data_IF_971426877912
#
_entry.id   IF_971426877912
#
_cell.length_a   1.000
_cell.length_b   1.000
_cell.length_c   1.000
_cell.angle_alpha   90.00
_cell.angle_beta   90.00
_cell.angle_gamma   90.00
#
_symmetry.space_group_name_H-M   'P 1'
#
loop_
_entity.id
_entity.type
_entity.pdbx_description
1 polymer ?
#
# COMPACT_ATOMS: atom_id res chain seq x y z
N UNK A 1 -5.98 -12.65 9.44
CA UNK A 1 -4.61 -13.75 10.02
C UNK A 1 -3.60 -12.25 10.61
N UNK A 2 -2.66 -13.40 10.96
CA UNK A 2 -1.55 -12.47 11.03
C UNK A 2 -0.81 -11.82 9.48
N UNK A 3 -1.71 -11.53 9.01
CA UNK A 3 -1.54 -11.28 7.72
C UNK A 3 -0.06 -10.67 7.23
N UNK A 4 1.25 -11.60 6.86
CA UNK A 4 2.53 -11.20 6.61
C UNK A 4 2.43 -10.42 4.92
N UNK A 5 1.47 -9.41 5.56
CA UNK A 5 1.54 -8.72 4.15
C UNK A 5 3.33 -8.00 3.97
N UNK A 6 4.26 -7.47 4.94
CA UNK A 6 5.86 -7.46 4.74
C UNK A 6 6.09 -8.67 3.98
N UNK A 7 5.58 -9.70 4.22
CA UNK A 7 6.73 -11.07 3.72
C UNK A 7 5.89 -11.38 2.12
N UNK A 8 4.48 -10.33 1.86
CA UNK A 8 3.90 -11.36 0.93
C UNK A 8 3.55 -10.26 -0.27
N UNK A 9 3.65 -8.63 0.10
CA UNK A 9 3.81 -7.54 -0.84
C UNK A 9 4.66 -6.77 -0.51
N UNK A 10 5.93 -6.31 0.50
CA UNK A 10 6.58 -5.26 0.73
C UNK A 10 7.55 -5.17 -0.38
N UNK A 11 8.11 -6.56 -0.42
CA UNK A 11 9.02 -6.64 -0.93
C UNK A 11 8.93 -7.07 -3.16
N UNK A 12 8.30 -6.76 -3.26
CA UNK A 12 7.20 -6.93 -4.77
C UNK A 12 8.62 -6.95 -5.90
N UNK A 13 9.25 -7.34 -6.91
CA UNK A 13 9.87 -7.14 -7.78
C UNK A 13 8.92 -6.38 -8.84
N UNK A 14 7.85 -6.80 -8.86
CA UNK A 14 6.90 -5.89 -9.90
C UNK A 14 5.73 -5.34 -9.36
N UNK A 15 5.49 -4.26 -10.40
CA UNK A 15 4.60 -3.16 -9.88
C UNK A 15 3.00 -4.46 -10.03
N UNK A 16 2.04 -4.42 -9.03
CA UNK A 16 0.85 -5.26 -9.46
C UNK A 16 0.00 -4.14 -10.97
N UNK A 17 0.43 -3.02 -11.39
CA UNK A 17 -0.82 -2.30 -12.38
C UNK A 17 -0.01 -2.37 -13.35
N UNK A 18 1.33 -2.16 -13.68
CA UNK A 18 2.21 -2.01 -14.91
C UNK A 18 2.74 -2.62 -14.94
N UNK A 19 3.32 -3.69 -14.49
CA UNK A 19 4.19 -4.56 -14.56
C UNK A 19 5.53 -4.38 -14.79
N UNK A 20 5.93 -3.05 -14.06
CA UNK A 20 7.47 -2.73 -14.35
C UNK A 20 7.51 -3.44 -12.98
N UNK A 21 9.37 -3.56 -13.32
CA UNK A 21 10.39 -4.29 -12.28
C UNK A 21 10.61 -3.06 -10.89
N UNK A 22 10.75 -3.94 -9.86
CA UNK A 22 10.79 -2.59 -8.79
C UNK A 22 12.17 -3.35 -8.03
N UNK A 23 13.18 -2.40 -8.22
CA UNK A 23 14.36 -2.83 -7.58
C UNK A 23 14.67 -2.15 -5.69
N UNK A 24 14.68 -2.75 -5.01
CA UNK A 24 14.92 -3.01 -3.93
C UNK A 24 14.83 -1.05 -2.95
N UNK A 25 15.78 -0.41 -3.90
CA UNK A 25 15.23 1.66 -3.45
C UNK A 25 14.56 1.58 -4.39
N UNK A 26 13.51 1.65 -5.21
CA UNK A 26 12.87 2.10 -5.28
C UNK A 26 10.89 1.64 -4.88
N UNK A 27 10.93 3.31 -4.50
CA UNK A 27 9.89 3.34 -3.67
C UNK A 27 8.27 2.78 -4.12
N UNK A 28 7.87 1.83 -3.28
CA UNK A 28 6.25 1.13 -3.39
C UNK A 28 5.49 1.94 -2.77
N UNK A 29 4.41 2.01 -3.08
CA UNK A 29 3.03 2.67 -2.26
C UNK A 29 2.09 1.31 -2.59
N UNK A 30 0.97 1.02 -1.57
CA UNK A 30 -0.13 0.40 -1.87
C UNK A 30 -0.79 0.71 -2.03
N UNK A 31 -1.43 0.17 -2.70
CA UNK A 31 -3.04 0.97 -3.79
C UNK A 31 -4.01 1.02 -2.81
N UNK A 32 -4.68 1.97 -2.61
CA UNK A 32 -6.19 2.36 -1.74
C UNK A 32 -7.31 1.25 -2.79
N UNK A 33 -7.21 0.65 -3.95
CA UNK A 33 -8.21 0.05 -4.77
C UNK A 33 -8.23 -1.85 -4.22
N UNK A 34 -6.35 -2.08 -4.49
CA UNK A 34 -6.69 -3.32 -4.10
C UNK A 34 -5.58 -4.36 -2.93
N UNK A 35 -5.32 -3.28 -2.14
CA UNK A 35 -4.10 -3.31 -1.44
C UNK A 35 -2.84 -4.26 -1.91
N UNK A 36 -2.39 -3.89 -3.02
CA UNK A 36 -0.76 -4.58 -3.71
C UNK A 36 -0.10 -3.53 -3.48
N UNK A 37 1.25 -3.53 -3.75
CA UNK A 37 2.02 -2.91 -3.74
C UNK A 37 2.15 -2.14 -5.31
N UNK A 38 2.06 -0.93 -5.57
CA UNK A 38 2.53 -0.19 -6.86
C UNK A 38 3.86 0.62 -7.03
N UNK A 39 3.78 1.05 -8.02
CA UNK A 39 5.04 2.02 -8.26
C UNK A 39 4.75 3.17 -7.99
N UNK A 40 4.95 4.77 -7.39
CA UNK A 40 4.83 5.94 -7.53
C UNK A 40 4.18 6.41 -8.85
N UNK A 41 4.20 5.63 -9.84
CA UNK A 41 3.71 6.67 -11.19
C UNK A 41 2.25 6.18 -11.52
N UNK A 42 1.92 4.48 -11.17
CA UNK A 42 0.79 4.02 -11.05
C UNK A 42 -0.19 4.48 -9.38
N UNK A 43 0.66 4.77 -8.36
CA UNK A 43 -0.13 5.85 -7.58
C UNK A 43 -0.31 6.85 -8.16
N UNK A 44 0.26 7.95 -8.69
CA UNK A 44 -0.50 9.34 -9.40
C UNK A 44 -1.46 8.94 -10.44
N UNK A 45 -1.51 7.93 -11.11
CA UNK A 45 -2.27 7.52 -11.85
C UNK A 45 -4.06 6.86 -11.46
N UNK A 46 -4.04 6.00 -10.17
CA UNK A 46 -4.55 6.41 -9.05
C UNK A 46 -5.48 7.39 -8.34
N UNK A 47 -4.22 8.62 -8.02
CA UNK A 47 -4.48 9.95 -7.03
C UNK A 47 -5.64 10.86 -8.44
N UNK A 48 -5.50 10.90 -9.64
CA UNK A 48 -6.42 11.37 -10.28
C UNK A 48 -7.65 10.78 -10.96
N UNK A 49 -7.55 9.73 -10.73
CA UNK A 49 -9.22 9.10 -10.86
C UNK A 49 -9.84 10.03 -10.55
N UNK A 50 -11.41 9.79 -10.70
CA UNK A 50 -12.53 10.81 -10.09
C UNK A 50 -13.35 9.88 -8.88
N UNK A 51 -12.61 8.38 -8.53
CA UNK A 51 -13.39 7.86 -7.31
C UNK A 51 -12.22 7.88 -6.22
N UNK A 52 -11.08 8.30 -6.59
CA UNK A 52 -9.85 8.38 -5.33
C UNK A 52 -10.23 9.03 -4.42
N UNK A 53 -11.11 9.79 -3.98
CA UNK A 53 -10.58 10.39 -2.83
C UNK A 53 -12.17 9.96 -1.70
N UNK A 54 -12.66 9.04 -2.83
CA UNK A 54 -14.37 8.17 -1.83
C UNK A 54 -13.29 7.17 -1.52
N UNK A 55 -12.60 6.41 -2.77
CA UNK A 55 -11.59 5.17 -2.45
C UNK A 55 -11.06 5.18 -1.02
N UNK A 56 -9.86 6.19 -0.91
CA UNK A 56 -9.35 6.85 -0.05
C UNK A 56 -9.87 6.97 1.04
N UNK A 57 -10.73 7.41 1.33
CA UNK A 57 -11.64 7.84 2.73
C UNK A 57 -12.14 6.24 3.00
N UNK A 58 -12.74 5.19 2.22
CA UNK A 58 -13.26 3.82 2.30
C UNK A 58 -11.77 3.35 3.27
N UNK A 59 -10.82 3.58 2.45
CA UNK A 59 -9.78 2.37 3.10
C UNK A 59 -8.91 3.20 4.60
N UNK A 60 -8.95 4.53 4.91
CA UNK A 60 -8.81 4.76 6.01
C UNK A 60 -9.98 4.17 6.77
N UNK A 61 -11.22 4.28 6.65
CA UNK A 61 -11.97 3.84 7.35
C UNK A 61 -11.81 2.07 7.88
N UNK A 62 -11.46 1.93 6.96
CA UNK A 62 -10.94 0.36 6.94
C UNK A 62 -9.96 0.32 7.90
N UNK A 63 -9.15 0.78 7.49
CA UNK A 63 -7.72 0.81 8.39
C UNK A 63 -7.87 1.01 9.82
N UNK A 64 -9.03 2.39 10.53
CA UNK A 64 -9.05 2.55 11.34
C UNK A 64 -9.76 1.62 12.34
N UNK A 65 -11.34 1.14 11.27
CA UNK A 65 -11.62 -0.38 12.36
C UNK A 65 -10.55 -1.28 12.81
N UNK A 66 -9.72 -1.81 11.80
CA UNK A 66 -8.75 -2.68 12.03
C UNK A 66 -7.53 -2.38 13.00
N UNK A 67 -6.84 -1.00 13.02
CA UNK A 67 -5.97 -0.93 14.37
C UNK A 67 -6.77 -0.34 15.82
N UNK A 68 -8.41 -0.01 15.77
CA UNK A 68 -8.58 -0.09 16.64
C UNK A 68 -8.85 -2.00 17.75
N UNK A 69 -9.06 -2.89 16.42
CA UNK A 69 -9.08 -4.08 17.00
C UNK A 69 -8.54 -4.47 17.23
N UNK A 70 -7.18 -4.31 16.58
CA UNK A 70 -5.41 -4.69 16.54
C UNK A 70 -4.73 -3.88 17.56
N UNK A 71 -5.35 -2.83 18.39
CA UNK A 71 -4.85 -1.91 19.38
C UNK A 71 -3.23 -1.16 18.83
N UNK A 72 -3.31 -1.28 17.02
CA UNK A 72 -2.31 -0.61 16.65
C UNK A 72 -2.22 -1.02 14.92
N UNK A 73 -1.22 -0.01 14.72
CA UNK A 73 -1.05 -0.56 12.92
C UNK A 73 -0.05 -1.37 13.13
N UNK A 74 -0.05 -2.77 13.52
CA UNK A 74 1.15 -3.50 13.08
C UNK A 74 1.68 -3.22 12.02
N UNK A 75 2.96 -3.36 11.64
CA UNK A 75 3.96 -3.39 10.81
C UNK A 75 3.83 -2.07 9.82
N UNK A 76 2.62 -1.47 10.04
CA UNK A 76 2.73 -0.21 9.03
C UNK A 76 1.65 -0.24 7.72
N UNK A 77 0.66 -1.87 7.76
CA UNK A 77 -0.19 -2.02 6.58
C UNK A 77 -0.97 -0.52 6.31
N UNK A 78 -1.50 -0.07 7.12
CA UNK A 78 -2.29 1.19 6.92
C UNK A 78 -1.79 2.04 6.87
N UNK A 79 -0.28 2.54 7.06
CA UNK A 79 0.39 3.49 7.12
C UNK A 79 0.85 3.81 5.34
N UNK A 80 1.42 2.16 5.06
CA UNK A 80 1.94 2.39 3.71
C UNK A 80 0.94 2.26 2.57
N UNK A 81 -0.84 2.60 2.59
CA UNK A 81 -1.55 3.10 2.11
C UNK A 81 -1.17 4.81 0.92
N UNK A 82 -0.75 5.50 2.07
CA UNK A 82 -0.69 7.06 1.91
C UNK A 82 1.26 7.10 2.27
N UNK A 83 1.75 6.30 2.69
CA UNK A 83 3.59 6.90 2.63
C UNK A 83 3.99 5.79 1.90
N UNK A 84 5.16 6.42 0.89
CA UNK A 84 5.49 5.43 0.27
C UNK A 84 7.16 4.83 0.99
N UNK A 85 7.43 3.27 0.86
CA UNK A 85 8.32 2.31 1.70
C UNK A 85 9.18 2.03 0.47
N UNK A 86 10.55 1.51 0.77
CA UNK A 86 11.55 0.36 0.09
C UNK A 86 11.42 -0.57 0.51
N UNK A 87 12.13 -1.53 -0.26
CA UNK A 87 12.03 -3.36 -0.13
C UNK A 87 12.78 -3.27 1.35
N UNK A 88 14.43 -2.00 1.80
CA UNK A 88 14.93 -2.11 2.79
C UNK A 88 14.89 -1.86 4.00
N UNK A 89 12.89 -1.21 4.08
CA UNK A 89 12.80 -1.08 5.55
C UNK A 89 12.59 -2.38 6.15
N UNK A 90 13.90 -2.90 7.06
CA UNK A 90 14.10 -3.98 8.46
C UNK A 90 13.93 -2.98 9.19
#
# INVERSE_FOLDING_TARGET
>A
MKDNWQERISCTIECSKCATKLNPEDKRILSVYDHQAICLNCKKEEEHRSDYEQQSKSTIGGCMAETELLYGDPEGYCYYHFYPYTCNDK
#
